data_IF_269559365315
#
_entry.id   IF_269559365315
#
_cell.length_a   1.000
_cell.length_b   1.000
_cell.length_c   1.000
_cell.angle_alpha   90.00
_cell.angle_beta   90.00
_cell.angle_gamma   90.00
#
_symmetry.space_group_name_H-M   'P 1'
#
loop_
_entity.id
_entity.type
_entity.pdbx_description
1 polymer ?
#
# COMPACT_ATOMS: atom_id res chain seq x y z
N UNK A 1 33.60 32.08 -48.50
CA UNK A 1 33.02 32.68 -47.50
C UNK A 1 32.18 31.91 -46.64
N UNK A 2 33.08 30.43 -46.01
CA UNK A 2 32.28 29.65 -45.35
C UNK A 2 32.12 30.35 -44.03
N UNK A 3 30.67 30.25 -43.82
CA UNK A 3 30.52 30.24 -42.23
C UNK A 3 30.04 29.14 -41.40
N UNK A 4 31.16 29.34 -40.94
CA UNK A 4 31.41 27.73 -39.50
C UNK A 4 29.99 28.08 -38.67
N UNK A 5 29.26 26.99 -38.92
CA UNK A 5 28.00 26.74 -37.99
C UNK A 5 28.92 26.21 -36.19
N UNK A 6 28.92 26.98 -35.51
CA UNK A 6 29.07 26.49 -34.03
C UNK A 6 28.02 25.82 -33.51
N UNK A 7 27.84 24.25 -33.92
CA UNK A 7 27.11 23.51 -32.81
C UNK A 7 27.29 23.89 -31.46
N UNK A 8 26.27 24.34 -30.47
CA UNK A 8 26.59 24.67 -29.11
C UNK A 8 26.00 23.38 -28.54
N UNK A 9 27.20 22.63 -28.29
CA UNK A 9 26.86 21.49 -27.06
C UNK A 9 26.14 21.81 -25.83
N UNK A 10 24.65 22.02 -25.67
CA UNK A 10 24.33 22.31 -24.27
C UNK A 10 25.05 20.93 -23.06
N UNK A 11 26.03 21.70 -22.52
CA UNK A 11 26.47 20.50 -21.44
C UNK A 11 25.40 20.55 -20.49
N UNK A 12 24.69 19.18 -20.27
CA UNK A 12 23.76 19.10 -19.61
C UNK A 12 24.18 18.69 -18.31
N UNK A 13 24.28 20.04 -17.49
CA UNK A 13 24.79 19.59 -15.96
C UNK A 13 24.21 18.56 -15.37
N UNK A 14 25.14 17.66 -14.76
CA UNK A 14 24.84 16.72 -13.62
C UNK A 14 23.75 17.11 -13.07
N UNK A 15 22.52 17.32 -13.13
CA UNK A 15 21.36 17.63 -12.18
C UNK A 15 21.71 16.65 -10.97
N UNK A 16 22.20 16.41 -9.76
CA UNK A 16 22.48 15.56 -8.99
C UNK A 16 20.91 15.53 -7.94
N UNK A 17 20.36 14.40 -8.54
CA UNK A 17 19.06 13.81 -7.65
C UNK A 17 18.89 13.98 -6.12
N UNK A 18 18.22 14.67 -5.12
CA UNK A 18 17.85 14.02 -3.91
C UNK A 18 18.03 12.48 -3.41
N UNK A 19 18.80 12.32 -2.96
CA UNK A 19 19.14 10.43 -2.59
C UNK A 19 18.38 9.91 -1.68
N UNK A 20 17.32 9.36 -1.91
CA UNK A 20 16.92 8.66 -1.27
C UNK A 20 17.29 7.40 -0.72
N UNK A 21 16.83 6.77 0.60
CA UNK A 21 17.70 5.79 1.27
C UNK A 21 16.44 5.00 1.95
N UNK A 22 15.85 3.72 1.38
CA UNK A 22 14.85 3.33 1.50
C UNK A 22 15.10 1.79 2.51
N UNK A 23 14.93 1.52 3.80
CA UNK A 23 15.16 0.34 4.38
C UNK A 23 14.35 -0.53 4.06
N UNK A 24 14.40 -1.68 2.93
CA UNK A 24 13.66 -2.69 2.96
C UNK A 24 13.49 -3.54 3.95
N UNK A 25 12.64 -5.08 4.53
CA UNK A 25 12.55 -5.62 5.56
C UNK A 25 13.21 -6.73 4.74
N UNK A 26 12.65 -7.49 3.92
CA UNK A 26 12.83 -8.79 2.93
C UNK A 26 12.94 -8.71 1.72
N UNK A 27 13.88 -8.97 0.84
CA UNK A 27 13.20 -9.81 -0.62
C UNK A 27 12.05 -10.15 -0.80
N UNK A 28 11.07 -9.58 -1.84
CA UNK A 28 10.08 -10.03 -2.65
C UNK A 28 8.92 -9.81 -1.53
N UNK A 29 8.85 -9.20 -0.08
CA UNK A 29 7.76 -9.08 0.63
C UNK A 29 7.35 -7.15 0.26
N UNK A 30 6.40 -7.26 0.90
CA UNK A 30 5.61 -5.85 0.70
C UNK A 30 6.57 -4.77 0.72
N UNK A 31 7.65 -4.43 1.45
CA UNK A 31 8.21 -3.14 1.44
C UNK A 31 9.66 -3.09 0.11
N UNK A 32 9.77 -4.27 -0.06
CA UNK A 32 10.74 -4.47 -1.33
C UNK A 32 9.95 -4.51 -2.37
N UNK A 33 8.51 -4.86 -2.89
CA UNK A 33 7.56 -4.23 -3.70
C UNK A 33 7.58 -2.99 -4.40
N UNK A 34 7.32 -2.22 -2.89
CA UNK A 34 6.86 -0.63 -3.10
C UNK A 34 8.20 0.16 -3.12
N UNK A 35 9.07 -0.19 -2.82
CA UNK A 35 10.57 0.52 -2.52
C UNK A 35 10.55 0.18 -4.61
N UNK A 36 10.99 -1.14 -5.00
CA UNK A 36 11.05 -1.15 -6.16
C UNK A 36 10.01 0.00 -6.94
N UNK A 37 8.57 0.20 -6.81
CA UNK A 37 7.43 0.87 -7.80
C UNK A 37 7.76 1.89 -7.50
N UNK A 38 8.26 2.90 -5.99
CA UNK A 38 8.80 3.71 -6.20
C UNK A 38 10.05 4.09 -6.85
N UNK A 39 10.81 3.75 -6.81
CA UNK A 39 12.02 3.84 -7.79
C UNK A 39 11.99 3.64 -8.88
N UNK A 40 10.96 2.76 -9.92
CA UNK A 40 10.93 2.69 -11.21
C UNK A 40 9.96 4.30 -11.37
N UNK A 41 8.64 4.79 -11.04
CA UNK A 41 8.29 5.95 -11.02
C UNK A 41 8.76 7.49 -10.97
N UNK A 42 9.20 7.22 -10.14
CA UNK A 42 10.02 8.30 -9.46
C UNK A 42 11.43 8.48 -10.27
N UNK A 43 12.09 7.79 -10.39
CA UNK A 43 13.64 7.70 -11.12
C UNK A 43 14.00 9.15 -11.65
N UNK A 44 13.24 9.82 -12.22
CA UNK A 44 13.89 10.84 -12.81
C UNK A 44 14.08 12.25 -12.24
N UNK A 45 13.51 11.73 -10.40
CA UNK A 45 13.15 13.08 -10.10
C UNK A 45 13.71 12.65 -8.82
N UNK A 46 14.20 11.78 -8.24
CA UNK A 46 15.16 10.92 -6.99
C UNK A 46 16.18 9.72 -7.19
N UNK A 47 16.85 9.96 -6.95
CA UNK A 47 17.93 8.71 -6.35
C UNK A 47 17.47 7.96 -5.58
N UNK A 48 16.24 7.00 -5.50
CA UNK A 48 15.86 5.72 -4.35
C UNK A 48 16.87 4.64 -4.50
N UNK A 49 18.08 4.69 -3.62
CA UNK A 49 18.43 3.75 -3.08
C UNK A 49 17.94 2.53 -2.15
N UNK A 50 17.57 1.16 -2.35
CA UNK A 50 17.10 0.33 -1.49
C UNK A 50 18.32 -0.03 -0.95
N UNK A 51 18.21 -0.58 0.47
CA UNK A 51 19.02 -1.58 1.36
C UNK A 51 18.08 -2.58 1.92
N UNK A 52 18.57 -3.71 2.30
CA UNK A 52 17.56 -4.61 3.43
C UNK A 52 18.02 -4.12 4.45
N UNK A 53 17.12 -4.47 5.47
CA UNK A 53 17.66 -4.15 6.75
C UNK A 53 18.75 -4.54 7.80
N UNK A 54 18.86 -5.52 6.95
CA UNK A 54 20.70 -6.29 7.39
C UNK A 54 21.23 -6.18 6.79
N UNK A 55 21.54 -5.02 5.78
CA UNK A 55 22.83 -5.07 4.83
C UNK A 55 22.82 -3.54 4.68
N UNK A 56 22.11 -2.52 5.62
CA UNK A 56 22.22 -0.75 6.00
C UNK A 56 23.25 -1.17 6.48
N UNK A 57 24.09 0.45 6.08
CA UNK A 57 25.18 0.91 6.53
C UNK A 57 25.40 2.44 7.00
N UNK A 58 26.33 2.45 8.06
CA UNK A 58 26.17 4.24 8.42
C UNK A 58 26.92 5.07 7.04
N UNK A 59 27.22 4.23 6.29
CA UNK A 59 27.81 5.27 4.93
C UNK A 59 26.82 5.23 4.10
N UNK A 60 25.81 4.55 3.87
CA UNK A 60 24.44 4.88 2.97
C UNK A 60 23.38 5.55 4.23
N UNK A 61 23.42 5.71 5.33
CA UNK A 61 22.33 6.67 6.50
C UNK A 61 22.99 8.02 5.93
N UNK A 62 24.86 8.48 6.00
CA UNK A 62 25.14 9.52 5.36
C UNK A 62 25.20 10.01 4.37
N UNK A 63 25.04 9.05 3.68
CA UNK A 63 24.91 9.17 2.27
C UNK A 63 23.54 9.91 1.44
N UNK A 64 22.53 9.80 2.19
CA UNK A 64 21.15 10.11 1.93
C UNK A 64 20.49 10.99 2.37
N UNK A 65 19.92 12.13 1.66
CA UNK A 65 19.10 12.86 1.81
C UNK A 65 17.88 13.20 2.61
N UNK A 66 17.16 11.78 2.40
CA UNK A 66 16.21 11.49 3.27
C UNK A 66 16.23 9.81 3.68
N UNK A 67 16.18 9.32 4.64
CA UNK A 67 16.19 7.82 5.03
C UNK A 67 14.53 7.40 5.13
N UNK A 68 13.85 6.64 4.55
CA UNK A 68 13.03 5.97 5.23
C UNK A 68 13.15 4.78 5.86
N UNK A 69 12.47 4.45 6.96
CA UNK A 69 11.83 3.24 7.97
C UNK A 69 10.76 3.28 7.92
N UNK A 70 10.00 1.94 7.28
CA UNK A 70 8.95 1.96 6.99
C UNK A 70 7.78 1.66 8.65
N UNK A 71 8.54 0.98 9.55
CA UNK A 71 8.01 0.90 10.56
C UNK A 71 8.85 0.82 11.68
N UNK A 72 8.78 1.59 13.09
CA UNK A 72 9.50 2.19 14.03
C UNK A 72 10.45 1.37 14.50
N UNK A 73 9.88 0.18 14.85
CA UNK A 73 10.17 -1.28 15.13
C UNK A 73 11.29 -1.72 14.36
N UNK A 74 11.51 -1.37 13.21
CA UNK A 74 12.46 -1.94 12.35
C UNK A 74 13.99 -1.67 12.32
N UNK A 75 13.51 -0.01 13.39
CA UNK A 75 15.02 0.50 13.96
C UNK A 75 16.26 -0.51 14.78
N UNK A 76 15.30 -1.08 15.47
CA UNK A 76 16.11 -2.17 16.32
C UNK A 76 16.52 -3.38 15.62
N UNK A 77 16.14 -3.98 14.73
CA UNK A 77 16.64 -5.08 13.47
C UNK A 77 17.90 -4.32 12.56
N UNK A 78 18.03 -3.03 12.92
CA UNK A 78 19.36 -2.46 12.04
C UNK A 78 21.00 -3.05 12.49
N UNK A 79 21.74 -3.45 11.63
CA UNK A 79 22.93 -3.83 12.11
C UNK A 79 23.75 -2.01 12.21
N UNK A 80 23.25 -1.17 12.90
CA UNK A 80 23.39 0.21 13.49
C UNK A 80 23.20 0.73 14.74
N UNK A 81 24.03 1.43 15.32
CA UNK A 81 23.90 1.84 16.87
C UNK A 81 22.56 2.99 16.60
N UNK A 82 21.46 2.78 17.41
CA UNK A 82 20.32 3.86 17.05
C UNK A 82 20.74 5.38 17.31
N UNK A 83 22.33 5.85 17.54
CA UNK A 83 23.52 7.13 17.87
C UNK A 83 23.36 7.61 16.54
N UNK A 84 24.09 6.17 15.86
CA UNK A 84 23.73 6.89 14.33
C UNK A 84 22.45 7.34 13.38
N UNK A 85 21.55 7.02 13.51
CA UNK A 85 19.98 7.49 13.07
C UNK A 85 19.62 9.10 13.97
N UNK A 86 20.18 8.46 15.19
CA UNK A 86 19.65 10.25 16.18
C UNK A 86 20.67 11.19 15.40
N UNK A 87 22.07 10.94 14.87
CA UNK A 87 23.11 12.44 14.45
C UNK A 87 21.74 12.44 13.21
N UNK A 88 21.40 11.96 12.77
CA UNK A 88 20.57 12.14 11.17
C UNK A 88 18.75 12.07 11.26
N UNK A 89 18.19 12.42 12.36
CA UNK A 89 17.10 12.88 12.77
C UNK A 89 16.07 13.59 11.64
N UNK A 90 16.94 14.86 11.39
CA UNK A 90 16.60 15.73 10.36
C UNK A 90 16.32 15.39 8.92
N UNK A 91 16.72 13.86 8.88
CA UNK A 91 16.27 13.38 7.35
C UNK A 91 15.98 12.01 7.52
N UNK A 92 15.43 11.54 8.82
CA UNK A 92 14.50 10.28 9.32
C UNK A 92 13.09 10.05 9.15
N UNK A 93 12.43 9.83 8.29
CA UNK A 93 11.10 9.78 7.89
C UNK A 93 10.78 8.14 8.15
N UNK A 94 9.75 7.85 9.42
CA UNK A 94 9.48 6.80 9.93
C UNK A 94 7.96 6.30 9.21
N UNK A 95 7.48 5.24 8.97
CA UNK A 95 6.40 4.98 8.78
C UNK A 95 5.43 4.51 9.91
N UNK A 96 4.12 4.54 10.08
CA UNK A 96 2.87 3.55 10.39
C UNK A 96 2.32 3.23 9.45
N UNK A 97 2.18 1.56 9.22
CA UNK A 97 1.77 1.47 8.40
C UNK A 97 0.80 0.40 8.57
N UNK A 98 0.54 -0.13 9.54
CA UNK A 98 -0.46 -0.91 10.44
C UNK A 98 -0.73 -0.41 12.32
N UNK A 99 -1.92 -0.35 12.01
CA UNK A 99 -2.66 -0.33 13.15
C UNK A 99 -1.89 -0.76 14.66
N UNK A 100 -1.71 -2.10 14.39
CA UNK A 100 -0.37 -2.83 15.23
C UNK A 100 0.90 -2.29 15.93
N UNK A 101 1.03 -1.99 15.13
CA UNK A 101 2.83 -0.97 15.71
C UNK A 101 2.18 0.34 16.78
N UNK A 102 1.13 0.45 16.50
CA UNK A 102 1.03 1.19 17.92
C UNK A 102 -0.03 1.06 19.30
N UNK A 103 -0.52 0.00 19.24
CA UNK A 103 -1.85 -0.40 20.06
C UNK A 103 -1.14 -1.54 20.78
N UNK A 104 -1.83 -1.20 22.16
CA UNK A 104 -1.32 -2.05 23.13
C UNK A 104 -0.24 -1.55 24.09
N UNK A 105 0.65 -2.35 23.90
CA UNK A 105 2.19 -2.22 25.05
C UNK A 105 3.55 -1.68 24.04
N UNK A 106 2.89 -1.59 22.77
CA UNK A 106 4.08 -0.92 21.34
C UNK A 106 3.52 0.62 21.40
N UNK A 107 2.66 1.12 21.49
CA UNK A 107 1.85 2.65 22.02
C UNK A 107 2.92 3.55 22.35
N UNK A 108 3.70 3.77 23.24
CA UNK A 108 4.28 4.30 24.72
C UNK A 108 5.44 4.27 23.75
N UNK A 109 6.44 3.27 23.39
CA UNK A 109 7.34 2.91 23.05
C UNK A 109 7.46 3.78 21.21
N UNK A 110 6.83 3.33 20.55
CA UNK A 110 6.49 3.62 19.25
C UNK A 110 6.55 5.08 19.20
N UNK A 111 5.38 5.52 19.92
CA UNK A 111 5.39 7.40 20.26
C UNK A 111 6.34 8.19 20.50
N UNK A 112 7.02 7.04 21.57
CA UNK A 112 8.62 8.41 22.33
C UNK A 112 9.55 8.02 20.90
N UNK A 113 9.99 6.98 20.23
CA UNK A 113 10.41 6.55 18.91
C UNK A 113 10.31 7.76 18.23
N UNK A 114 9.17 7.80 17.49
CA UNK A 114 8.63 8.73 16.67
C UNK A 114 8.99 10.05 17.14
N UNK A 115 8.85 10.40 17.97
CA UNK A 115 9.05 11.91 18.68
C UNK A 115 10.46 12.04 18.82
N UNK A 116 11.33 11.14 19.19
CA UNK A 116 12.85 11.43 18.93
C UNK A 116 13.88 11.38 17.97
N UNK A 117 12.92 10.43 17.10
CA UNK A 117 14.16 10.47 15.79
C UNK A 117 13.45 10.56 14.69
N UNK A 118 12.10 10.98 14.38
CA UNK A 118 11.96 11.09 13.48
C UNK A 118 11.58 12.61 12.89
N UNK A 119 12.10 13.07 11.93
CA UNK A 119 11.69 14.76 11.42
C UNK A 119 10.27 14.75 10.80
N UNK A 120 9.71 12.92 10.02
CA UNK A 120 7.85 13.48 9.40
C UNK A 120 7.69 11.80 10.00
N UNK A 121 6.69 11.43 9.70
CA UNK A 121 5.60 10.20 10.24
C UNK A 121 5.12 10.27 8.60
N UNK A 122 4.70 9.12 7.69
CA UNK A 122 3.79 8.88 7.11
C UNK A 122 3.44 7.81 7.30
N UNK A 123 1.85 7.48 6.75
CA UNK A 123 1.09 6.33 6.73
C UNK A 123 0.20 6.38 5.16
N UNK A 124 -0.07 5.17 5.51
CA UNK A 124 -0.47 4.32 4.30
C UNK A 124 -2.23 4.42 3.74
N UNK A 125 -2.82 5.08 5.35
CA UNK A 125 -4.56 5.13 4.87
C UNK A 125 -4.57 5.64 5.30
N UNK A 126 -6.06 7.02 5.17
CA UNK A 126 -6.64 8.35 6.18
C UNK A 126 -7.29 7.64 7.10
N UNK A 127 -7.52 6.13 7.80
CA UNK A 127 -7.59 5.95 9.37
C UNK A 127 -6.35 5.78 10.33
N UNK A 128 -5.24 5.81 9.73
CA UNK A 128 -3.70 5.96 10.55
C UNK A 128 -3.98 7.58 10.54
N UNK A 129 -3.94 8.15 9.69
CA UNK A 129 -3.62 9.55 9.69
C UNK A 129 -4.32 10.37 10.49
N UNK A 130 -5.86 9.84 10.55
CA UNK A 130 -6.90 10.74 11.54
C UNK A 130 -6.81 10.34 13.06
N UNK A 131 -5.80 9.16 13.19
CA UNK A 131 -6.22 8.60 14.52
C UNK A 131 -4.64 8.83 15.20
N UNK A 132 -3.58 9.07 14.52
CA UNK A 132 -1.99 9.28 14.88
C UNK A 132 -1.30 10.73 14.83
N UNK A 133 -2.15 11.69 13.40
CA UNK A 133 -1.56 12.77 13.25
C UNK A 133 -1.72 13.33 14.37
N UNK A 134 -3.13 13.73 15.36
CA UNK A 134 -3.48 14.39 16.63
C UNK A 134 -2.02 13.72 17.59
N UNK A 135 -1.87 13.36 17.72
CA UNK A 135 -1.00 12.39 18.93
C UNK A 135 0.68 12.57 18.49
N UNK A 136 1.27 12.98 17.18
CA UNK A 136 2.67 13.15 17.10
C UNK A 136 2.35 14.71 16.89
N UNK A 137 3.59 14.92 17.54
CA UNK A 137 4.23 16.96 17.17
C UNK A 137 4.99 16.94 15.63
N UNK A 138 4.83 16.51 15.32
CA UNK A 138 5.86 15.87 13.99
C UNK A 138 5.05 15.83 12.91
N UNK A 139 5.05 16.24 11.22
CA UNK A 139 4.56 16.38 10.43
C UNK A 139 3.81 15.08 9.92
N UNK A 140 2.54 14.77 9.71
CA UNK A 140 2.25 13.31 9.01
C UNK A 140 1.88 13.29 7.57
N UNK A 141 2.30 12.47 6.63
CA UNK A 141 2.11 12.69 5.31
C UNK A 141 1.41 11.28 4.99
N UNK A 142 0.86 11.24 4.16
CA UNK A 142 -0.85 10.27 3.67
C UNK A 142 0.52 9.91 2.22
N UNK A 143 0.33 8.66 2.52
CA UNK A 143 1.18 8.32 1.19
C UNK A 143 0.50 6.63 1.13
N UNK A 144 -0.81 6.71 0.45
CA UNK A 144 -1.14 5.04 0.51
C UNK A 144 -0.07 4.12 -0.82
N UNK A 145 -0.47 2.83 -0.52
CA UNK A 145 0.36 1.91 -1.68
C UNK A 145 -0.47 2.14 -2.92
N UNK A 146 -0.11 2.01 -3.98
CA UNK A 146 -0.22 1.88 -5.33
C UNK A 146 -0.97 0.34 -6.24
N UNK A 147 -0.85 -0.01 -6.72
CA UNK A 147 -0.68 -1.38 -8.08
C UNK A 147 -0.38 -1.10 -9.37
N UNK A 148 0.31 -2.02 -9.78
CA UNK A 148 0.25 -1.57 -11.65
C UNK A 148 -0.55 -1.94 -11.84
N UNK A 149 -1.30 -1.09 -12.29
CA UNK A 149 -2.21 -1.59 -13.09
C UNK A 149 -2.14 -1.78 -14.90
N UNK A 150 -0.57 -1.34 -15.32
CA UNK A 150 -0.74 -2.14 -16.81
C UNK A 150 -0.22 -3.37 -16.27
N UNK A 151 0.35 -3.86 -15.37
CA UNK A 151 1.14 -5.42 -15.49
C UNK A 151 -1.20 -6.41 -14.61
N UNK A 152 -1.55 -5.71 -13.53
CA UNK A 152 -2.87 -6.36 -13.04
C UNK A 152 -3.50 -5.91 -13.81
N UNK A 153 -4.04 -6.49 -14.61
CA UNK A 153 -4.97 -5.90 -15.78
C UNK A 153 -6.25 -7.00 -15.80
N UNK A 154 -7.73 -7.03 -15.88
CA UNK A 154 -8.26 -7.57 -16.65
C UNK A 154 -8.17 -8.20 -18.25
N UNK A 155 -8.31 -9.69 -18.43
CA UNK A 155 -7.96 -10.03 -19.85
C UNK A 155 -8.66 -9.81 -20.56
N UNK A 156 -8.90 -9.28 -21.71
CA UNK A 156 -9.50 -8.75 -22.73
C UNK A 156 -10.47 -9.65 -22.99
N UNK A 157 -10.50 -11.19 -22.78
CA UNK A 157 -11.47 -11.55 -22.81
C UNK A 157 -12.04 -12.45 -21.24
N UNK A 158 -12.70 -11.98 -20.65
CA UNK A 158 -13.18 -12.68 -19.41
C UNK A 158 -13.79 -13.93 -19.78
N UNK A 159 -13.24 -15.08 -18.41
CA UNK A 159 -14.11 -16.42 -18.33
C UNK A 159 -15.21 -16.17 -18.29
N UNK A 160 -15.86 -16.99 -19.00
CA UNK A 160 -17.14 -17.55 -19.02
C UNK A 160 -17.45 -18.21 -17.60
N UNK A 161 -18.64 -17.52 -16.87
CA UNK A 161 -19.18 -17.69 -15.56
C UNK A 161 -19.73 -19.39 -15.81
N UNK A 162 -19.12 -19.91 -14.86
CA UNK A 162 -19.53 -21.80 -15.34
C UNK A 162 -20.19 -22.01 -14.40
N UNK A 163 -21.28 -21.20 -13.74
CA UNK A 163 -22.28 -21.93 -12.50
C UNK A 163 -21.42 -22.24 -11.48
N UNK A 164 -20.50 -21.91 -11.05
CA UNK A 164 -19.55 -21.89 -10.02
C UNK A 164 -19.32 -20.28 -9.41
N UNK A 165 -19.36 -20.18 -8.22
CA UNK A 165 -18.70 -18.65 -7.66
C UNK A 165 -17.23 -18.61 -7.32
N UNK A 166 -16.38 -18.45 -8.17
CA UNK A 166 -14.98 -18.55 -7.53
C UNK A 166 -14.65 -17.50 -6.79
N UNK A 167 -13.90 -18.11 -5.91
CA UNK A 167 -13.75 -16.86 -4.55
C UNK A 167 -12.63 -17.08 -3.92
N UNK A 168 -11.69 -16.23 -4.23
CA UNK A 168 -10.26 -15.76 -3.95
C UNK A 168 -9.81 -15.11 -2.86
N UNK A 169 -8.94 -15.73 -2.08
CA UNK A 169 -8.16 -15.56 -1.04
C UNK A 169 -6.39 -15.51 -1.12
N UNK A 170 -6.12 -14.51 -0.44
CA UNK A 170 -3.99 -14.54 -0.67
C UNK A 170 -4.08 -14.07 0.85
N UNK A 171 -2.61 -15.11 1.08
CA UNK A 171 -2.17 -14.48 2.05
C UNK A 171 -1.08 -15.18 2.78
N UNK A 172 -0.75 -15.07 4.53
CA UNK A 172 0.17 -15.50 4.57
C UNK A 172 -0.43 -16.42 5.97
N UNK A 173 -0.71 -17.32 6.22
CA UNK A 173 -1.62 -18.01 7.57
C UNK A 173 -0.15 -17.93 8.70
N UNK A 174 0.96 -17.93 8.55
CA UNK A 174 1.85 -17.64 9.83
C UNK A 174 2.60 -16.73 9.93
N UNK A 175 2.21 -15.51 9.10
CA UNK A 175 2.25 -14.08 9.70
C UNK A 175 1.02 -13.51 10.43
N UNK A 176 1.14 -13.07 11.61
CA UNK A 176 -0.18 -12.53 12.25
C UNK A 176 -0.93 -13.35 12.95
N UNK A 177 -1.19 -14.85 12.44
CA UNK A 177 -1.83 -16.00 12.67
C UNK A 177 -2.93 -16.27 12.07
N UNK A 178 -3.33 -16.90 11.93
CA UNK A 178 -4.76 -17.46 10.95
C UNK A 178 -6.02 -16.86 11.37
N UNK A 179 -6.20 -16.57 12.51
CA UNK A 179 -7.24 -15.69 13.54
C UNK A 179 -7.66 -14.21 12.71
N UNK A 180 -5.91 -13.59 12.83
CA UNK A 180 -6.14 -12.26 12.14
C UNK A 180 -6.39 -11.82 10.46
N UNK A 181 -6.69 -12.95 10.07
CA UNK A 181 -7.06 -12.80 8.57
C UNK A 181 -8.49 -13.19 8.28
N UNK A 182 -9.04 -13.83 9.71
CA UNK A 182 -10.01 -14.63 9.56
C UNK A 182 -10.34 -15.63 8.73
N UNK A 183 -9.22 -16.04 8.09
CA UNK A 183 -9.06 -17.26 7.38
C UNK A 183 -10.10 -18.85 7.98
N UNK A 184 -9.91 -19.36 8.77
CA UNK A 184 -10.36 -20.28 9.03
C UNK A 184 -11.88 -20.27 9.93
N UNK A 185 -11.82 -18.67 10.62
CA UNK A 185 -13.31 -18.47 11.35
C UNK A 185 -14.54 -17.98 10.48
N UNK A 186 -13.95 -17.20 9.58
CA UNK A 186 -14.89 -16.23 8.34
C UNK A 186 -14.94 -16.69 7.19
N UNK A 187 -13.74 -17.27 6.49
CA UNK A 187 -13.85 -17.09 4.89
C UNK A 187 -14.00 -19.10 4.14
N UNK A 188 -13.37 -19.61 4.91
CA UNK A 188 -13.91 -21.15 4.73
C UNK A 188 -15.35 -21.28 5.33
N UNK A 189 -15.42 -21.20 6.20
CA UNK A 189 -17.09 -21.60 6.57
C UNK A 189 -18.27 -20.96 6.15
N UNK A 190 -17.99 -19.42 5.58
CA UNK A 190 -18.66 -18.97 4.61
C UNK A 190 -18.87 -19.31 3.28
N UNK A 191 -17.76 -19.71 2.49
CA UNK A 191 -17.74 -20.11 1.47
C UNK A 191 -18.57 -21.34 1.49
N UNK A 192 -18.00 -22.42 2.45
CA UNK A 192 -18.69 -23.91 2.89
C UNK A 192 -20.34 -23.63 2.49
N UNK A 193 -20.80 -22.55 3.43
CA UNK A 193 -22.46 -22.12 3.42
C UNK A 193 -22.96 -21.71 1.97
N UNK A 194 -22.52 -21.69 1.55
CA UNK A 194 -22.76 -21.30 -0.14
C UNK A 194 -22.68 -22.28 -1.24
N UNK A 195 -24.38 -23.12 -1.76
CA UNK A 195 -23.88 -23.73 -2.65
C UNK A 195 -23.42 -23.33 -4.08
N UNK A 196 -22.64 -23.86 -4.32
CA UNK A 196 -21.96 -23.68 -5.71
C UNK A 196 -20.95 -22.00 -6.04
N UNK A 197 -20.22 -22.15 -4.77
CA UNK A 197 -19.29 -21.44 -4.26
C UNK A 197 -18.04 -22.49 -4.29
N UNK A 198 -17.38 -22.11 -4.51
CA UNK A 198 -15.70 -22.37 -4.20
C UNK A 198 -14.56 -21.61 -3.98
N UNK A 199 -13.65 -22.01 -3.00
CA UNK A 199 -12.83 -21.03 -2.63
C UNK A 199 -11.58 -21.86 -3.37
N UNK A 200 -10.88 -20.37 -3.85
CA UNK A 200 -9.70 -20.45 -4.36
C UNK A 200 -8.08 -19.83 -3.43
N UNK A 201 -6.85 -20.59 -3.34
CA UNK A 201 -6.30 -19.96 -2.37
C UNK A 201 -4.91 -19.46 -2.98
N UNK A 202 -4.33 -18.52 -2.33
CA UNK A 202 -2.72 -18.45 -2.95
C UNK A 202 -2.22 -18.20 -1.34
N UNK A 203 -1.70 -19.39 -0.82
CA UNK A 203 -1.35 -19.50 0.55
C UNK A 203 0.12 -19.56 0.61
N UNK A 204 0.78 -18.79 1.12
CA UNK A 204 2.17 -18.54 1.02
C UNK A 204 2.77 -19.60 1.26
N UNK A 205 2.55 -20.01 2.23
CA UNK A 205 3.06 -21.16 3.50
C UNK A 205 3.01 -22.86 1.96
N UNK A 206 2.03 -22.58 2.02
CA UNK A 206 2.30 -23.80 0.87
C UNK A 206 2.52 -23.77 -0.52
N UNK A 207 2.74 -22.51 -1.28
CA UNK A 207 3.41 -22.38 -2.31
C UNK A 207 3.35 -20.34 -2.96
N UNK A 208 4.58 -20.33 -2.28
CA UNK A 208 5.08 -19.09 -2.82
C UNK A 208 5.04 -18.81 -4.50
N UNK A 209 4.20 -17.84 -4.75
CA UNK A 209 3.02 -17.47 -6.25
C UNK A 209 4.44 -16.22 -6.53
N UNK A 210 5.48 -16.14 -7.65
CA UNK A 210 5.68 -15.08 -8.20
C UNK A 210 4.39 -13.93 -8.80
N UNK A 211 4.66 -12.92 -9.62
CA UNK A 211 3.87 -12.07 -9.80
C UNK A 211 3.11 -12.40 -11.44
N UNK A 212 3.44 -13.20 -12.10
CA UNK A 212 3.02 -13.83 -13.42
C UNK A 212 2.05 -14.72 -12.54
N UNK A 213 2.64 -15.82 -11.88
CA UNK A 213 1.39 -16.82 -11.56
C UNK A 213 0.20 -15.94 -10.43
N UNK A 214 0.76 -15.13 -9.91
CA UNK A 214 -0.43 -14.02 -9.03
C UNK A 214 -1.08 -13.79 -9.92
N UNK A 215 -0.71 -13.13 -10.77
CA UNK A 215 -2.16 -12.66 -12.12
C UNK A 215 -3.10 -13.57 -12.77
N UNK A 216 -2.57 -14.77 -13.13
CA UNK A 216 -3.02 -15.75 -13.47
C UNK A 216 -4.53 -16.72 -11.74
N UNK A 217 -3.56 -16.32 -11.13
CA UNK A 217 -4.37 -16.66 -9.88
C UNK A 217 -5.67 -15.20 -9.91
N UNK A 218 -5.52 -14.26 -9.66
CA UNK A 218 -6.67 -13.39 -10.35
C UNK A 218 -7.40 -13.65 -10.75
N UNK A 219 -6.83 -13.93 -12.07
CA UNK A 219 -7.64 -13.96 -13.24
C UNK A 219 -8.87 -14.94 -13.73
N UNK A 220 -8.44 -16.14 -12.47
CA UNK A 220 -9.56 -16.76 -12.44
C UNK A 220 -10.84 -16.75 -11.34
N UNK A 221 -10.64 -15.78 -11.12
CA UNK A 221 -11.45 -15.64 -9.54
C UNK A 221 -12.50 -14.64 -10.04
N UNK A 222 -13.64 -14.80 -9.21
CA UNK A 222 -14.96 -13.73 -9.82
C UNK A 222 -15.18 -12.82 -8.41
N UNK A 223 -14.74 -13.20 -7.43
CA UNK A 223 -14.62 -12.19 -6.70
C UNK A 223 -13.80 -12.67 -5.07
N UNK A 224 -12.77 -11.34 -5.20
CA UNK A 224 -11.73 -11.84 -3.89
C UNK A 224 -12.39 -11.34 -2.81
N UNK A 225 -11.97 -12.04 -1.46
CA UNK A 225 -12.60 -11.57 0.17
C UNK A 225 -11.15 -11.24 0.53
N UNK A 226 -11.46 -10.30 2.05
CA UNK A 226 -10.95 -9.88 2.84
C UNK A 226 -11.24 -9.45 4.52
N UNK A 227 -10.68 -10.89 4.81
CA UNK A 227 -11.48 -10.33 6.38
C UNK A 227 -10.74 -10.67 7.34
N UNK A 228 -9.80 -9.47 7.18
CA UNK A 228 -8.79 -9.28 7.98
C UNK A 228 -9.54 -8.69 9.20
N UNK A 229 -9.07 -8.64 10.05
CA UNK A 229 -8.92 -7.42 11.39
C UNK A 229 -8.74 -6.02 11.40
N UNK A 230 -7.29 -6.11 10.89
CA UNK A 230 -6.85 -5.31 10.93
C UNK A 230 -5.89 -4.98 9.70
N UNK A 231 -5.28 -3.86 9.29
CA UNK A 231 -4.63 -3.72 7.79
C UNK A 231 -3.61 -2.22 7.59
N UNK A 232 -2.96 -2.72 7.18
CA UNK A 232 -2.59 -0.82 6.75
C UNK A 232 -3.19 -0.97 5.16
N UNK A 233 -2.51 -1.78 4.30
CA UNK A 233 -2.91 -1.63 2.81
C UNK A 233 -3.09 -3.07 2.80
N UNK A 234 -3.76 -4.18 2.69
CA UNK A 234 -4.27 -5.13 2.12
C UNK A 234 -3.81 -5.29 0.20
N UNK A 235 -2.47 -5.19 -0.01
CA UNK A 235 -1.89 -5.37 -1.64
C UNK A 235 -2.78 -6.43 -2.32
N UNK A 236 -2.94 -7.69 -1.55
CA UNK A 236 -3.80 -8.66 -3.00
C UNK A 236 -5.57 -7.73 -3.03
N UNK A 237 -6.16 -6.94 -2.18
CA UNK A 237 -7.43 -6.33 -2.51
C UNK A 237 -7.03 -5.67 -3.95
N UNK A 238 -5.64 -4.70 -3.89
CA UNK A 238 -5.59 -3.72 -4.89
C UNK A 238 -4.95 -4.62 -6.04
N UNK A 239 -4.58 -5.62 -5.71
CA UNK A 239 -4.17 -6.14 -6.98
C UNK A 239 -5.12 -7.02 -7.81
N UNK A 240 -5.94 -7.66 -6.98
CA UNK A 240 -7.43 -8.45 -7.46
C UNK A 240 -8.33 -7.21 -8.32
N UNK A 241 -8.43 -5.86 -7.53
CA UNK A 241 -9.42 -5.06 -7.95
C UNK A 241 -8.95 -4.15 -9.03
N UNK A 242 -7.52 -4.44 -9.63
CA UNK A 242 -6.63 -3.55 -10.73
C UNK A 242 -7.33 -5.07 -11.99
N UNK A 243 -7.37 -6.28 -11.25
CA UNK A 243 -7.49 -7.11 -12.60
C UNK A 243 -9.40 -7.17 -12.77
N UNK A 244 -10.34 -5.95 -12.30
CA UNK A 244 -11.69 -6.05 -12.24
C UNK A 244 -11.97 -7.19 -11.05
N UNK A 245 -11.34 -7.75 -10.29
CA UNK A 245 -12.39 -8.76 -9.58
C UNK A 245 -13.10 -7.89 -8.59
N UNK A 246 -14.55 -7.66 -8.13
CA UNK A 246 -15.19 -7.55 -7.19
C UNK A 246 -14.42 -7.66 -5.75
N UNK A 247 -14.54 -6.35 -4.65
CA UNK A 247 -14.01 -7.05 -3.53
C UNK A 247 -15.13 -7.64 -2.90
N UNK A 248 -15.30 -8.13 -1.59
CA UNK A 248 -15.72 -8.52 -0.32
C UNK A 248 -14.86 -8.23 0.49
N UNK A 249 -14.81 -7.06 1.26
CA UNK A 249 -14.12 -6.80 2.41
C UNK A 249 -14.72 -6.33 3.75
N UNK A 250 -13.90 -6.33 5.00
CA UNK A 250 -13.96 -5.68 5.99
C UNK A 250 -13.58 -4.35 5.59
N UNK A 251 -13.87 -3.73 6.87
CA UNK A 251 -13.45 -1.90 6.84
C UNK A 251 -12.35 -1.92 7.48
N UNK A 252 -10.99 -2.61 6.56
CA UNK A 252 -9.65 -2.36 7.32
C UNK A 252 -8.61 -1.58 6.20
N UNK A 253 -7.72 -0.71 7.03
CA UNK A 253 -6.73 -0.14 6.18
C UNK A 253 -7.48 0.59 4.75
N UNK A 254 -7.04 0.37 3.96
CA UNK A 254 -7.54 1.61 3.12
C UNK A 254 -8.62 1.41 1.74
N UNK A 255 -9.19 0.36 2.84
CA UNK A 255 -10.30 -0.75 2.11
C UNK A 255 -11.25 0.66 1.83
N UNK A 256 -11.96 1.69 2.94
CA UNK A 256 -13.27 2.34 3.11
C UNK A 256 -12.83 3.21 1.99
N UNK A 257 -11.59 3.86 1.72
CA UNK A 257 -11.14 4.65 0.63
C UNK A 257 -11.14 4.13 -0.85
N UNK A 258 -11.37 2.86 -0.96
CA UNK A 258 -11.34 2.05 -2.09
C UNK A 258 -12.55 1.97 -2.94
N UNK A 259 -13.09 1.29 -1.49
CA UNK A 259 -14.54 0.51 -2.00
C UNK A 259 -15.98 1.59 -1.49
N UNK A 260 -16.92 1.79 -2.63
CA UNK A 260 -17.72 2.30 -2.34
C UNK A 260 -19.01 0.78 -2.48
N UNK A 261 -19.60 1.07 -1.02
CA UNK A 261 -20.36 -0.07 -0.82
C UNK A 261 -21.54 -0.32 -1.82
N UNK A 262 -21.78 -1.30 -2.53
CA UNK A 262 -23.01 -1.57 -3.63
C UNK A 262 -22.04 -1.11 -4.57
N UNK A 263 -21.44 -0.64 -4.95
CA UNK A 263 -21.17 0.17 -6.38
C UNK A 263 -19.84 -0.32 -6.93
N UNK A 264 -18.44 -0.79 -6.23
CA UNK A 264 -17.67 -1.19 -6.70
C UNK A 264 -17.14 -2.28 -6.04
N UNK A 265 -18.23 -2.86 -4.80
CA UNK A 265 -17.35 -4.20 -3.99
C UNK A 265 -18.32 -4.16 -2.72
N UNK A 266 -18.52 -4.81 -1.92
CA UNK A 266 -19.13 -4.98 -0.68
C UNK A 266 -18.61 -4.92 0.36
N UNK A 267 -19.07 -4.55 1.61
CA UNK A 267 -18.50 -4.38 2.83
C UNK A 267 -19.13 -5.31 3.91
N UNK A 268 -18.85 -6.37 4.89
CA UNK A 268 -19.72 -6.93 5.25
C UNK A 268 -18.83 -6.67 6.88
N UNK A 269 -19.29 -7.64 7.91
CA UNK A 269 -19.32 -7.15 9.66
C UNK A 269 -18.04 -7.79 10.28
N UNK A 270 -17.75 -9.02 9.25
CA UNK A 270 -16.61 -9.78 9.40
C UNK A 270 -16.88 -11.34 10.46
N UNK A 271 -18.23 -11.35 9.85
CA UNK A 271 -18.73 -12.22 10.64
C UNK A 271 -18.80 -13.50 9.71
N UNK A 272 -18.86 -15.06 9.57
CA UNK A 272 -19.14 -15.77 8.62
C UNK A 272 -20.14 -15.60 7.79
N UNK A 273 -21.46 -15.56 8.43
CA UNK A 273 -22.50 -14.93 7.87
C UNK A 273 -22.80 -14.02 6.93
N UNK A 274 -22.57 -12.72 7.50
CA UNK A 274 -22.26 -11.72 6.99
C UNK A 274 -21.56 -11.55 5.35
N UNK A 275 -20.53 -12.68 5.78
CA UNK A 275 -19.75 -13.31 4.45
C UNK A 275 -20.36 -14.30 2.99
N UNK A 276 -20.90 -15.24 4.11
CA UNK A 276 -21.94 -15.82 3.02
C UNK A 276 -22.98 -15.05 2.21
N UNK A 277 -23.37 -14.31 2.56
CA UNK A 277 -24.67 -13.54 2.57
C UNK A 277 -24.15 -12.64 1.04
N UNK A 278 -23.39 -11.80 1.63
CA UNK A 278 -22.58 -11.23 0.52
C UNK A 278 -22.09 -11.85 -0.80
N UNK A 279 -21.63 -13.22 -0.24
CA UNK A 279 -21.56 -14.32 -1.82
C UNK A 279 -22.57 -14.96 -2.35
N UNK A 280 -23.56 -15.28 -1.71
CA UNK A 280 -24.71 -15.84 -2.31
C UNK A 280 -25.42 -14.74 -3.23
N UNK A 281 -25.40 -13.48 -2.29
CA UNK A 281 -25.87 -12.65 -3.38
C UNK A 281 -24.91 -12.22 -4.62
N UNK A 282 -23.68 -12.05 -4.61
CA UNK A 282 -22.77 -12.13 -5.79
C UNK A 282 -23.00 -13.19 -6.73
N UNK A 283 -23.32 -14.78 -6.45
CA UNK A 283 -23.65 -15.85 -7.00
C UNK A 283 -25.18 -15.73 -7.48
N UNK A 284 -25.94 -15.38 -7.14
CA UNK A 284 -27.14 -15.11 -7.59
C UNK A 284 -27.31 -13.63 -8.54
N UNK A 285 -26.51 -12.92 -8.68
CA UNK A 285 -26.65 -12.04 -9.13
C UNK A 285 -25.65 -11.62 -10.16
N UNK A 286 -25.56 -12.42 -11.53
CA UNK A 286 -24.02 -12.17 -12.01
C UNK A 286 -24.15 -10.83 -12.74
N UNK A 287 -25.23 -10.25 -13.08
CA UNK A 287 -25.56 -8.66 -13.30
C UNK A 287 -24.70 -7.45 -12.44
N UNK A 288 -24.48 -7.97 -11.08
CA UNK A 288 -24.06 -7.39 -10.44
C UNK A 288 -22.57 -7.40 -9.64
N UNK A 289 -22.26 -8.46 -10.67
CA UNK A 289 -20.61 -8.70 -10.09
C UNK A 289 -19.96 -8.07 -11.39
N UNK A 290 -20.35 -7.96 -12.76
CA UNK A 290 -20.24 -7.47 -14.13
C UNK A 290 -20.24 -6.11 -13.83
N UNK A 291 -21.24 -5.30 -13.29
CA UNK A 291 -21.27 -4.32 -12.97
C UNK A 291 -19.80 -3.19 -11.84
N UNK A 292 -20.18 -3.99 -10.71
CA UNK A 292 -18.92 -4.13 -9.77
C UNK A 292 -17.57 -3.69 -10.17
N UNK A 293 -17.45 -4.94 -11.57
CA UNK A 293 -15.93 -5.35 -11.83
C UNK A 293 -15.70 -4.22 -13.07
N UNK A 294 -16.74 -3.61 -13.60
CA UNK A 294 -16.30 -2.22 -14.49
C UNK A 294 -16.45 -0.88 -13.54
N UNK A 295 -17.03 -0.70 -12.54
CA UNK A 295 -16.68 0.48 -11.64
C UNK A 295 -15.49 0.38 -10.92
N UNK A 296 -14.71 -0.45 -10.65
CA UNK A 296 -13.68 -1.31 -9.90
C UNK A 296 -12.39 -0.51 -10.69
N UNK A 297 -12.87 -1.25 -12.06
CA UNK A 297 -11.88 -0.84 -12.85
C UNK A 297 -11.29 0.60 -13.28
N UNK A 298 -12.78 1.63 -12.99
CA UNK A 298 -12.41 2.65 -13.15
C UNK A 298 -11.42 3.39 -12.04
N UNK A 299 -12.56 2.76 -10.68
CA UNK A 299 -11.89 3.49 -9.57
C UNK A 299 -10.33 3.38 -9.21
N UNK A 300 -9.64 2.05 -9.79
CA UNK A 300 -8.56 1.29 -9.26
C UNK A 300 -7.52 2.22 -10.21
N UNK A 301 -7.90 2.86 -11.38
CA UNK A 301 -6.54 3.60 -11.47
C UNK A 301 -5.85 5.23 -10.75
N UNK A 302 -6.89 5.14 -9.92
CA UNK A 302 -6.68 6.59 -9.27
C UNK A 302 -5.33 5.63 -8.26
N UNK A 303 -5.42 4.32 -8.38
CA UNK A 303 -4.52 3.73 -7.32
C UNK A 303 -3.22 3.53 -8.16
N UNK A 304 -3.63 3.42 -9.39
CA UNK A 304 -1.95 3.55 -10.00
C UNK A 304 -0.77 3.60 -9.31
N UNK A 305 0.54 3.32 -8.97
CA UNK A 305 1.38 3.92 -8.74
C UNK A 305 2.40 5.03 -8.65
N UNK A 306 1.55 5.19 -10.50
CA UNK A 306 2.13 6.63 -11.24
C UNK A 306 0.92 7.60 -10.30
N UNK A 307 0.49 7.38 -10.20
CA UNK A 307 -0.60 8.47 -8.99
C UNK A 307 -0.26 8.45 -7.56
N UNK A 308 0.26 7.36 -6.52
CA UNK A 308 -0.01 7.11 -5.72
C UNK A 308 1.16 7.17 -5.15
N UNK A 309 2.60 7.17 -6.30
CA UNK A 309 3.92 7.83 -6.03
C UNK A 309 3.91 9.36 -5.70
N UNK A 310 3.66 10.31 -6.27
CA UNK A 310 2.98 11.46 -6.39
C UNK A 310 2.83 11.86 -4.88
N UNK A 311 1.98 11.56 -3.71
CA UNK A 311 2.25 11.34 -2.48
C UNK A 311 3.37 11.21 -2.01
N UNK A 312 4.39 10.52 -2.26
CA UNK A 312 5.82 10.17 -1.69
C UNK A 312 6.42 11.24 -2.16
N UNK A 313 6.45 11.60 -4.18
CA UNK A 313 7.05 12.90 -4.68
C UNK A 313 7.10 14.14 -3.38
N UNK A 314 5.92 14.29 -3.32
CA UNK A 314 5.28 15.34 -2.94
C UNK A 314 5.76 15.56 -1.22
N UNK A 315 6.09 14.44 -0.43
CA UNK A 315 6.49 14.02 1.15
C UNK A 315 8.09 14.64 0.54
N UNK A 316 8.92 13.94 -0.29
CA UNK A 316 10.33 14.19 -0.19
C UNK A 316 10.41 15.23 -0.76
N UNK A 317 9.84 16.13 -1.66
CA UNK A 317 10.13 17.53 -1.54
C UNK A 317 9.96 18.57 -0.90
N UNK A 318 8.53 18.30 0.20
CA UNK A 318 8.44 19.04 0.99
C UNK A 318 9.61 19.14 2.01
N UNK A 319 9.99 18.34 2.59
CA UNK A 319 11.33 17.77 3.14
C UNK A 319 12.49 18.36 2.99
N UNK A 320 12.62 18.38 1.71
CA UNK A 320 14.14 18.61 0.74
C UNK A 320 14.03 20.29 1.10
N UNK A 321 12.67 20.92 0.96
CA UNK A 321 12.50 22.46 0.84
C UNK A 321 12.82 23.06 2.04
N UNK A 322 11.42 22.30 2.97
CA UNK A 322 11.65 22.84 4.34
C UNK A 322 13.47 22.86 5.48
N UNK A 323 13.95 22.19 4.60
CA UNK A 323 15.68 22.23 5.05
C UNK A 323 15.97 24.16 5.15
N UNK A 324 15.19 25.63 4.73
CA UNK A 324 15.38 26.66 4.90
C UNK A 324 13.86 26.90 5.14
N UNK A 325 13.71 27.58 6.76
CA UNK A 325 12.29 27.78 6.85
C UNK A 325 11.01 27.00 6.27
N UNK A 326 10.51 26.71 7.99
CA UNK A 326 8.94 26.36 7.85
C UNK A 326 7.75 27.16 7.52
N UNK A 327 7.41 27.35 6.67
CA UNK A 327 5.90 28.07 6.57
C UNK A 327 4.93 26.95 6.91
N UNK A 328 4.07 26.93 7.69
CA UNK A 328 2.26 26.29 7.49
C UNK A 328 1.69 26.44 6.46
N UNK A 329 1.37 24.92 5.67
CA UNK A 329 0.51 24.94 5.13
C UNK A 329 -1.02 25.63 5.75
N UNK A 330 -1.31 26.48 4.94
CA UNK A 330 -2.75 26.52 5.36
C UNK A 330 -3.67 25.88 4.28
N UNK A 331 -4.38 25.03 5.33
CA UNK A 331 -5.61 24.10 4.13
C UNK A 331 -6.87 24.76 3.41
N UNK A 332 -6.90 24.22 2.52
CA UNK A 332 -7.59 24.78 1.83
C UNK A 332 -8.86 24.33 2.03
N UNK A 333 -9.88 24.77 2.50
CA UNK A 333 -10.70 24.46 3.05
C UNK A 333 -11.59 24.09 1.85
N UNK A 334 -12.25 22.74 1.85
CA UNK A 334 -12.88 21.89 0.45
C UNK A 334 -14.37 22.41 1.06
N UNK A 335 -14.98 23.42 0.26
CA UNK A 335 -16.67 23.68 0.44
C UNK A 335 -17.10 22.43 -0.31
N UNK A 336 -18.01 21.93 0.80
CA UNK A 336 -18.89 20.85 0.57
C UNK A 336 -20.53 22.07 0.79
N UNK A 337 -21.20 21.84 -0.38
CA UNK A 337 -22.37 22.66 -0.84
C UNK A 337 -23.59 21.76 0.45
N UNK A 338 -24.09 22.33 1.18
CA UNK A 338 -25.16 22.28 2.08
C UNK A 338 -26.26 22.04 1.08
N UNK A 339 -27.05 20.43 1.37
CA UNK A 339 -28.13 20.62 1.22
C UNK A 339 -29.28 20.67 2.12
N UNK A 340 -29.51 21.59 1.62
CA UNK A 340 -31.29 21.83 2.49
C UNK A 340 -32.56 21.22 1.66
#
# INVERSE_FOLDING_TARGET
MAGALACAVRLVSDVHLPRILAIADRPGWAIDRKTQNLRRVLERRFEIVQRFQHDVTESDVNAADIVLIFYWFQIAKLPLPESVLARRSDRLVIGICSHRELEGEFREPGLATLHRLARAVFVNNRKLEHEYAPLLRIPVHYTPNGVDTTFFCRPPEPQPYSGELRVGWAGSLGNHGPAHRGFHDVIEPAVAAVPGARLLTAIREQHWRNHDEMLDFYRDLDVYVCASRSEGTPNPCLEAAACGIPLVTTRVGNMPELVQDGDNGLFFDGTAEGLADKLALLRDTPSLRSRMAARMIETIRGWDWRVQAENYAHMFTSLLTAGGAVEPVRRAASDVPGQT
#
